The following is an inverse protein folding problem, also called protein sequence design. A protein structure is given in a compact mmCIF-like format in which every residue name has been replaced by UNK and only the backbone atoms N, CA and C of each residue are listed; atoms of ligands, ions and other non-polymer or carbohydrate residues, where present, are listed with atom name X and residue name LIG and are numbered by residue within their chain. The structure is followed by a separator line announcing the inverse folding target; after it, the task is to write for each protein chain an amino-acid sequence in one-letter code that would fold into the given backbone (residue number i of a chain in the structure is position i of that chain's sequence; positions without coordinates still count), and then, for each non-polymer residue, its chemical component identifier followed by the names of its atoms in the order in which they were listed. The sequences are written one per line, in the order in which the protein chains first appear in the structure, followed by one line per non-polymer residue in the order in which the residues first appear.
data_IF_313395674366
#
_entry.id   IF_313395674366
#
_cell.length_a   1.000
_cell.length_b   1.000
_cell.length_c   1.000
_cell.angle_alpha   90.00
_cell.angle_beta   90.00
_cell.angle_gamma   90.00
#
_symmetry.space_group_name_H-M   'P 1'
#
loop_
_entity.id
_entity.type
_entity.pdbx_description
1 polymer ?
#
# COMPACT_ATOMS: atom_id res chain seq x y z
N UNK A 1 -5.84 -27.08 -31.22
CA UNK A 1 -3.80 -26.96 -30.84
C UNK A 1 -4.24 -25.99 -29.43
N UNK A 2 -3.90 -26.78 -28.54
CA UNK A 2 -4.03 -26.34 -27.02
C UNK A 2 -2.39 -26.36 -26.85
N UNK A 3 -2.21 -25.03 -26.72
CA UNK A 3 -0.62 -24.13 -25.64
C UNK A 3 -0.84 -24.78 -24.43
N UNK A 4 0.01 -25.41 -23.75
CA UNK A 4 0.30 -25.83 -22.43
C UNK A 4 0.68 -24.38 -22.35
N UNK A 5 0.45 -23.14 -21.48
CA UNK A 5 1.41 -22.14 -21.26
C UNK A 5 2.55 -22.82 -20.27
N UNK A 6 3.50 -22.61 -20.37
CA UNK A 6 4.66 -23.00 -19.22
C UNK A 6 4.37 -22.07 -17.62
N UNK A 7 4.45 -22.98 -17.01
CA UNK A 7 4.29 -22.13 -15.89
C UNK A 7 5.46 -21.23 -15.20
N UNK A 8 5.34 -19.64 -15.00
CA UNK A 8 5.94 -18.43 -15.31
C UNK A 8 7.28 -19.19 -13.93
N UNK A 9 8.18 -18.30 -13.76
CA UNK A 9 9.39 -18.59 -12.56
C UNK A 9 8.82 -18.59 -11.49
N UNK A 10 8.11 -17.91 -11.13
CA UNK A 10 7.31 -17.32 -10.05
C UNK A 10 5.93 -18.25 -9.44
N UNK A 11 5.48 -18.85 -10.74
CA UNK A 11 4.62 -19.89 -10.32
C UNK A 11 5.33 -21.01 -9.90
N UNK A 12 6.48 -21.51 -10.34
CA UNK A 12 7.47 -22.69 -9.94
C UNK A 12 7.52 -22.37 -8.73
N UNK A 13 7.89 -21.05 -8.25
CA UNK A 13 8.65 -20.99 -7.16
C UNK A 13 7.51 -21.02 -6.14
N UNK A 14 6.62 -20.62 -6.12
CA UNK A 14 5.39 -20.83 -5.04
C UNK A 14 4.80 -22.67 -5.32
N UNK A 15 5.03 -22.96 -6.07
CA UNK A 15 4.14 -24.26 -6.31
C UNK A 15 5.31 -24.99 -5.41
N UNK A 16 6.64 -24.68 -5.97
CA UNK A 16 7.58 -25.42 -4.57
C UNK A 16 7.45 -25.22 -3.75
N UNK A 17 7.34 -24.27 -2.74
CA UNK A 17 6.75 -23.94 -1.56
C UNK A 17 5.54 -24.61 -1.07
N UNK A 18 5.05 -24.51 -1.83
CA UNK A 18 3.27 -25.48 -1.29
C UNK A 18 3.63 -26.66 -1.38
N UNK A 19 4.50 -27.18 -1.98
CA UNK A 19 4.92 -29.00 -2.26
C UNK A 19 5.92 -28.98 -1.07
N UNK A 20 6.91 -28.22 -0.42
CA UNK A 20 7.50 -28.37 0.90
C UNK A 20 6.51 -27.98 1.74
N UNK A 21 5.26 -27.47 1.90
CA UNK A 21 4.38 -27.04 3.08
C UNK A 21 3.62 -28.69 2.83
N UNK A 22 3.31 -28.80 1.95
CA UNK A 22 2.40 -30.67 2.25
C UNK A 22 3.50 -31.47 2.58
N UNK A 23 4.45 -31.68 2.28
CA UNK A 23 6.21 -32.90 2.74
C UNK A 23 5.80 -32.54 3.99
N UNK A 24 5.86 -31.45 4.54
CA UNK A 24 6.25 -30.68 6.35
C UNK A 24 4.99 -31.61 6.71
N UNK A 25 3.66 -31.68 6.71
CA UNK A 25 2.41 -31.76 7.14
C UNK A 25 2.02 -33.36 6.95
N UNK A 26 2.66 -34.50 6.18
CA UNK A 26 2.47 -35.23 6.08
C UNK A 26 3.83 -36.54 6.79
N UNK A 27 4.54 -36.13 7.15
CA UNK A 27 5.99 -36.59 8.17
C UNK A 27 5.35 -36.38 9.61
N UNK A 28 4.53 -35.45 10.29
CA UNK A 28 3.88 -35.40 11.50
C UNK A 28 5.50 -34.39 12.15
N UNK A 29 5.87 -33.90 11.25
CA UNK A 29 6.78 -32.53 11.88
C UNK A 29 5.97 -31.46 12.78
N UNK A 30 6.77 -30.86 13.91
CA UNK A 30 6.01 -30.68 15.01
C UNK A 30 6.00 -29.01 14.81
N UNK A 31 4.92 -28.70 13.76
CA UNK A 31 4.83 -27.34 13.68
C UNK A 31 4.18 -26.82 14.73
N UNK A 32 5.50 -25.63 15.77
CA UNK A 32 4.91 -25.23 16.66
C UNK A 32 3.97 -24.14 16.70
N UNK A 33 2.45 -24.27 17.21
CA UNK A 33 1.39 -23.67 17.06
C UNK A 33 1.69 -21.85 16.63
N UNK A 34 2.59 -21.85 17.63
CA UNK A 34 3.03 -20.61 17.72
C UNK A 34 3.49 -19.92 16.45
N UNK A 35 4.29 -20.20 15.83
CA UNK A 35 4.52 -19.44 14.45
C UNK A 35 3.61 -20.39 12.86
N UNK A 36 2.84 -20.88 13.46
CA UNK A 36 1.46 -21.12 12.18
C UNK A 36 0.75 -20.25 12.44
N UNK A 37 0.26 -19.84 13.35
CA UNK A 37 -0.60 -18.19 13.78
C UNK A 37 0.34 -16.94 13.27
N UNK A 38 1.32 -16.92 13.26
CA UNK A 38 2.29 -16.36 12.03
C UNK A 38 2.49 -15.58 11.14
N UNK A 39 2.33 -17.21 10.89
CA UNK A 39 2.81 -17.39 9.40
C UNK A 39 1.12 -16.84 8.40
N UNK A 40 0.36 -17.28 9.11
CA UNK A 40 -1.53 -17.00 9.09
C UNK A 40 -1.34 -15.54 9.00
N UNK A 41 -1.01 -14.76 10.08
CA UNK A 41 -1.22 -13.56 10.44
C UNK A 41 -0.24 -12.32 9.20
N UNK A 42 1.00 -12.86 8.80
CA UNK A 42 1.57 -12.44 7.62
C UNK A 42 1.12 -12.45 6.19
N UNK A 43 0.40 -13.85 5.98
CA UNK A 43 0.07 -13.71 5.10
C UNK A 43 -1.45 -12.70 4.66
N UNK A 44 -2.22 -12.86 5.82
CA UNK A 44 -3.57 -11.72 5.76
C UNK A 44 -3.07 -10.47 5.54
N UNK A 45 -1.87 -10.32 6.53
CA UNK A 45 -1.28 -9.02 6.24
C UNK A 45 -1.03 -8.69 4.95
N UNK A 46 -0.15 -9.68 4.34
CA UNK A 46 -0.13 -9.18 2.59
C UNK A 46 -1.20 -8.78 1.70
N UNK A 47 -1.85 -9.65 2.00
CA UNK A 47 -3.18 -9.44 1.61
C UNK A 47 -4.22 -8.58 1.44
N UNK A 48 -3.72 -7.82 2.87
CA UNK A 48 -4.38 -6.05 3.25
C UNK A 48 -3.46 -5.35 2.48
N UNK A 49 -2.80 -5.32 2.49
CA UNK A 49 -1.64 -4.35 2.07
C UNK A 49 -2.01 -4.42 0.73
N UNK A 50 -1.58 -5.74 -0.21
CA UNK A 50 -1.67 -5.49 -1.57
C UNK A 50 -3.66 -5.08 -2.15
N UNK A 51 -4.35 -4.95 -1.53
CA UNK A 51 -5.65 -4.89 -1.74
C UNK A 51 -5.24 -3.31 -1.77
N UNK A 52 -4.75 -2.36 -0.36
CA UNK A 52 -4.68 -0.71 -0.16
C UNK A 52 -3.65 -0.85 -1.16
N UNK A 53 -3.03 -1.36 -1.67
CA UNK A 53 -2.43 -0.48 -2.90
C UNK A 53 -3.01 -0.70 -3.90
N UNK A 54 -3.33 -1.58 -4.35
CA UNK A 54 -4.75 -1.62 -5.87
C UNK A 54 -5.38 -0.95 -5.78
N UNK A 55 -6.32 -0.44 -4.90
CA UNK A 55 -7.26 0.51 -4.57
C UNK A 55 -6.62 1.80 -4.82
N UNK A 56 -5.58 2.27 -3.84
CA UNK A 56 -4.94 3.56 -3.78
C UNK A 56 -3.82 4.00 -5.44
N UNK A 57 -3.80 2.76 -6.39
CA UNK A 57 -3.32 2.95 -7.95
C UNK A 57 -4.43 3.06 -8.23
N UNK A 58 -5.61 2.74 -8.16
CA UNK A 58 -6.73 2.94 -8.94
C UNK A 58 -7.09 4.42 -8.85
N UNK A 59 -7.23 4.74 -7.59
CA UNK A 59 -7.28 6.53 -7.28
C UNK A 59 -6.25 7.08 -7.38
N UNK A 60 -5.22 7.36 -7.49
CA UNK A 60 -4.49 8.22 -8.22
C UNK A 60 -4.50 8.22 -9.40
N UNK A 61 -4.88 7.02 -10.41
CA UNK A 61 -5.06 6.91 -11.80
C UNK A 61 -6.24 8.00 -12.12
N UNK A 62 -7.36 7.36 -11.42
CA UNK A 62 -8.19 8.47 -11.78
C UNK A 62 -7.65 10.20 -11.02
N UNK A 63 -7.13 10.20 -10.55
CA UNK A 63 -6.81 11.30 -9.78
C UNK A 63 -6.11 12.25 -11.33
N UNK A 64 -5.05 11.60 -11.93
CA UNK A 64 -4.20 11.83 -13.17
C UNK A 64 -5.47 12.39 -14.02
N UNK A 65 -6.37 11.59 -14.60
CA UNK A 65 -7.33 11.42 -15.09
C UNK A 65 -8.40 12.94 -14.98
N UNK A 66 -8.76 13.18 -13.92
CA UNK A 66 -9.40 14.71 -13.53
C UNK A 66 -8.11 15.79 -13.56
N UNK A 67 -7.32 15.52 -13.27
CA UNK A 67 -6.12 17.02 -13.16
C UNK A 67 -6.66 17.01 -14.66
N UNK A 68 -6.23 16.53 -15.69
CA UNK A 68 -6.23 16.69 -17.51
C UNK A 68 -8.02 17.26 -17.47
N UNK A 69 -8.78 16.81 -16.91
CA UNK A 69 -9.88 17.52 -17.37
C UNK A 69 -10.71 19.19 -16.24
N UNK A 70 -9.58 18.98 -15.03
CA UNK A 70 -9.59 20.91 -14.42
C UNK A 70 -8.72 21.24 -15.39
N UNK A 71 -7.88 21.11 -15.83
CA UNK A 71 -7.28 22.01 -16.85
C UNK A 71 -7.83 22.27 -18.19
N UNK A 72 -8.19 21.36 -18.44
CA UNK A 72 -9.62 21.41 -19.87
C UNK A 72 -10.74 22.71 -19.42
N UNK A 73 -11.22 22.31 -18.71
CA UNK A 73 -12.35 22.89 -18.40
C UNK A 73 -11.82 24.00 -17.77
N UNK A 74 -10.94 24.99 -17.15
CA UNK A 74 -10.16 25.95 -17.36
C UNK A 74 -10.01 26.52 -18.22
N UNK A 75 -9.07 25.89 -19.22
CA UNK A 75 -9.29 26.38 -20.59
C UNK A 75 -10.57 26.87 -21.16
N UNK A 76 -11.30 25.66 -21.42
CA UNK A 76 -12.80 26.17 -22.02
C UNK A 76 -13.65 27.61 -21.06
N UNK A 77 -13.46 27.63 -19.93
CA UNK A 77 -13.97 28.80 -19.45
C UNK A 77 -13.47 30.22 -19.41
N UNK A 78 -12.05 29.77 -19.32
CA UNK A 78 -11.47 31.21 -20.19
C UNK A 78 -11.73 31.64 -21.67
N UNK A 79 -12.10 30.74 -22.29
CA UNK A 79 -12.58 31.11 -23.80
C UNK A 79 -14.25 31.25 -23.77
N UNK A 80 -15.06 31.11 -22.76
CA UNK A 80 -16.50 31.66 -22.83
C UNK A 80 -15.89 33.14 -21.83
N UNK A 81 -16.01 33.25 -21.52
CA UNK A 81 -15.30 34.77 -20.82
C UNK A 81 -15.06 35.90 -21.74
N UNK A 82 -14.25 35.07 -22.61
CA UNK A 82 -13.93 35.86 -23.55
C UNK A 82 -15.32 36.47 -24.59
N UNK A 83 -16.15 35.38 -25.12
CA UNK A 83 -17.33 35.69 -25.82
C UNK A 83 -18.53 36.11 -25.14
N UNK A 84 -19.03 35.50 -23.76
CA UNK A 84 -20.01 35.96 -22.93
C UNK A 84 -19.54 37.20 -21.72
N UNK A 85 -19.26 38.79 -22.64
CA UNK A 85 -19.26 40.12 -21.84
C UNK A 85 -19.80 40.11 -20.71
N UNK A 86 -21.11 39.60 -20.56
CA UNK A 86 -21.94 39.93 -19.39
C UNK A 86 -21.86 38.84 -18.31
N UNK A 87 -21.14 38.20 -18.71
CA UNK A 87 -21.54 37.05 -17.93
C UNK A 87 -19.46 36.64 -17.07
N UNK A 88 -18.63 37.34 -17.93
CA UNK A 88 -17.29 37.48 -17.96
C UNK A 88 -16.81 36.84 -16.67
N UNK A 89 -17.35 37.93 -15.18
CA UNK A 89 -16.67 38.06 -14.12
C UNK A 89 -17.11 36.71 -13.98
N UNK A 90 -18.28 36.45 -13.78
CA UNK A 90 -18.60 34.66 -12.97
C UNK A 90 -17.87 33.69 -13.67
N UNK A 91 -17.99 33.77 -15.17
CA UNK A 91 -17.11 32.88 -15.60
C UNK A 91 -15.75 32.22 -15.20
N UNK A 92 -15.01 33.84 -14.99
CA UNK A 92 -13.52 33.81 -14.85
C UNK A 92 -13.14 33.74 -13.28
N UNK A 93 -14.35 33.55 -11.93
CA UNK A 93 -14.52 33.02 -10.87
C UNK A 93 -14.70 31.85 -10.91
N UNK A 94 -15.07 31.05 -11.57
CA UNK A 94 -14.95 29.43 -11.86
C UNK A 94 -14.07 29.62 -12.37
N UNK A 95 -13.54 30.06 -13.02
CA UNK A 95 -12.36 29.29 -14.03
C UNK A 95 -11.04 29.46 -12.90
N UNK A 96 -10.90 30.38 -12.21
CA UNK A 96 -10.18 30.99 -10.65
C UNK A 96 -10.07 29.74 -10.08
N UNK A 97 -11.38 29.65 -9.43
CA UNK A 97 -11.90 28.53 -8.51
C UNK A 97 -11.00 26.92 -8.93
N UNK A 98 -11.63 26.31 -10.58
CA UNK A 98 -11.00 25.30 -10.62
C UNK A 98 -9.53 25.11 -10.94
N UNK A 99 -8.97 26.51 -11.60
CA UNK A 99 -7.44 26.63 -11.29
C UNK A 99 -6.63 26.23 -10.01
N UNK A 100 -7.51 26.77 -8.57
CA UNK A 100 -6.77 26.36 -7.57
C UNK A 100 -6.97 25.01 -7.14
N UNK A 101 -8.66 24.88 -7.43
CA UNK A 101 -8.64 23.65 -7.32
C UNK A 101 -7.37 22.29 -7.76
N UNK A 102 -6.96 22.05 -9.27
CA UNK A 102 -6.07 21.76 -9.84
C UNK A 102 -4.58 21.76 -9.37
N UNK A 103 -4.36 23.28 -9.10
CA UNK A 103 -3.35 23.35 -8.31
C UNK A 103 -3.14 22.76 -6.91
N UNK A 104 -4.31 22.66 -6.15
CA UNK A 104 -4.14 21.92 -4.58
C UNK A 104 -4.07 20.14 -5.14
N UNK A 105 -4.72 19.59 -5.88
CA UNK A 105 -4.70 18.26 -6.10
C UNK A 105 -3.44 17.88 -6.91
N UNK A 106 -2.82 18.93 -7.96
CA UNK A 106 -1.47 18.94 -8.07
C UNK A 106 -0.64 18.51 -6.54
N UNK A 107 -0.09 19.48 -6.23
CA UNK A 107 0.87 19.73 -4.93
C UNK A 107 -0.05 18.37 -3.77
N UNK A 108 -0.68 18.85 -3.16
CA UNK A 108 -1.35 17.74 -2.11
C UNK A 108 -1.66 16.35 -2.17
N UNK A 109 -1.76 16.23 -3.39
CA UNK A 109 -2.72 14.74 -3.74
C UNK A 109 -1.71 13.70 -4.24
N UNK A 110 -1.13 13.99 -5.90
CA UNK A 110 -0.88 13.86 -6.79
C UNK A 110 1.77 14.02 -6.80
N UNK A 111 1.95 15.59 -6.46
CA UNK A 111 3.19 14.92 -6.20
C UNK A 111 4.16 14.10 -5.34
N UNK A 112 3.42 14.15 -4.01
CA UNK A 112 3.69 13.72 -2.95
C UNK A 112 3.40 12.00 -3.11
N UNK A 113 2.42 11.76 -3.87
CA UNK A 113 1.51 10.39 -3.74
C UNK A 113 2.72 9.14 -3.62
N UNK A 114 3.78 9.14 -4.16
CA UNK A 114 4.72 7.63 -4.47
C UNK A 114 5.63 8.06 -3.36
N UNK A 115 5.98 8.94 -2.38
CA UNK A 115 6.65 9.36 -0.57
C UNK A 115 6.26 8.98 -0.26
N UNK A 116 4.78 9.67 -0.23
CA UNK A 116 3.53 9.60 1.13
C UNK A 116 2.91 7.92 1.68
N UNK A 117 3.13 7.14 0.20
CA UNK A 117 2.19 6.03 0.30
C UNK A 117 2.52 5.32 -0.48
N UNK A 118 2.58 4.81 -2.02
CA UNK A 118 2.89 3.82 -2.77
C UNK A 118 4.29 2.97 -2.43
N UNK A 119 5.75 4.08 -2.19
CA UNK A 119 6.95 3.81 -1.17
C UNK A 119 6.63 2.95 -0.43
N UNK A 120 6.04 3.39 0.64
CA UNK A 120 6.12 2.77 2.36
C UNK A 120 5.13 1.30 1.91
N UNK A 121 4.02 1.24 1.01
CA UNK A 121 3.23 0.03 0.55
C UNK A 121 4.38 -1.08 0.40
N UNK A 122 5.18 -0.74 -0.80
CA UNK A 122 6.00 -1.26 -1.52
C UNK A 122 6.65 -1.23 -0.29
N UNK A 123 7.79 -1.11 0.27
CA UNK A 123 8.42 -1.49 1.33
C UNK A 123 8.05 -2.30 2.52
N UNK A 124 6.87 -1.83 2.94
CA UNK A 124 6.11 -2.77 3.78
C UNK A 124 5.83 -4.23 3.42
N UNK A 125 5.52 -4.48 1.85
CA UNK A 125 5.32 -5.94 1.56
C UNK A 125 6.61 -6.71 1.25
N UNK A 126 8.10 -5.56 0.90
CA UNK A 126 9.01 -6.61 0.89
C UNK A 126 9.71 -6.91 2.23
N UNK A 127 9.25 -6.16 3.67
CA UNK A 127 9.27 -6.75 5.19
C UNK A 127 8.20 -7.95 5.21
N UNK A 128 7.23 -7.72 5.25
CA UNK A 128 6.10 -8.83 4.81
C UNK A 128 7.01 -10.36 4.15
N UNK A 129 7.69 -10.44 3.29
CA UNK A 129 8.44 -11.35 2.75
C UNK A 129 9.60 -11.46 2.87
N UNK A 130 10.03 -10.63 3.61
CA UNK A 130 11.35 -11.12 4.36
C UNK A 130 10.93 -11.66 5.70
N UNK A 131 10.06 -11.61 6.31
CA UNK A 131 9.41 -12.48 7.70
C UNK A 131 8.99 -13.56 7.06
N UNK A 132 7.81 -14.19 5.78
CA UNK A 132 7.89 -14.89 5.50
C UNK A 132 8.99 -15.98 4.95
N UNK A 133 10.34 -15.49 4.33
CA UNK A 133 11.46 -16.20 4.42
C UNK A 133 11.89 -16.58 5.70
N UNK A 134 12.35 -15.69 6.28
CA UNK A 134 12.42 -16.15 7.81
C UNK A 134 11.91 -17.47 8.16
N UNK A 135 10.63 -17.37 8.46
CA UNK A 135 9.83 -18.30 8.63
C UNK A 135 9.81 -19.92 8.22
N UNK A 136 10.13 -19.41 6.82
CA UNK A 136 10.37 -20.60 5.69
C UNK A 136 11.72 -21.13 6.46
N UNK A 137 12.94 -20.25 6.34
CA UNK A 137 14.19 -20.94 7.04
C UNK A 137 14.13 -21.71 8.27
N UNK A 138 13.25 -21.07 8.97
CA UNK A 138 13.13 -22.09 10.89
C UNK A 138 12.21 -23.41 10.44
N UNK A 139 11.33 -23.38 9.76
CA UNK A 139 10.78 -24.54 8.86
C UNK A 139 11.70 -25.36 8.42
N UNK A 140 12.69 -24.91 7.58
CA UNK A 140 13.67 -26.24 7.03
C UNK A 140 14.44 -26.50 8.48
N UNK A 141 15.12 -25.55 8.92
CA UNK A 141 15.80 -25.99 10.00
C UNK A 141 15.56 -26.98 11.16
N UNK A 142 14.22 -26.86 11.48
CA UNK A 142 12.92 -27.70 12.12
C UNK A 142 13.13 -29.20 11.91
N UNK A 143 12.95 -28.95 10.70
CA UNK A 143 13.28 -30.33 10.06
C UNK A 143 14.24 -31.08 9.50
N UNK A 144 15.82 -30.25 9.19
CA UNK A 144 16.69 -31.05 9.44
C UNK A 144 16.87 -31.70 10.91
N UNK A 145 16.80 -30.85 11.66
CA UNK A 145 16.71 -31.40 13.20
C UNK A 145 15.92 -32.62 13.44
N UNK A 146 14.65 -32.68 13.20
CA UNK A 146 13.31 -33.78 13.59
C UNK A 146 14.26 -34.83 12.48
N UNK A 147 14.65 -35.13 11.31
CA UNK A 147 15.22 -36.00 10.59
C UNK A 147 16.60 -35.93 10.78
N UNK A 148 17.47 -35.57 11.86
CA UNK A 148 18.58 -36.47 12.35
C UNK A 148 18.33 -36.89 13.72
N UNK A 149 16.90 -36.48 14.41
CA UNK A 149 16.60 -37.10 15.82
C UNK A 149 16.00 -38.37 15.16
N UNK A 150 15.39 -38.52 14.02
CA UNK A 150 14.61 -39.91 13.28
C UNK A 150 15.88 -40.99 13.23
N UNK A 151 16.85 -40.37 12.60
CA UNK A 151 18.50 -41.24 11.69
C UNK A 151 19.08 -41.40 13.53
N UNK A 152 18.83 -40.72 14.57
CA UNK A 152 20.13 -40.69 15.54
C UNK A 152 19.29 -42.07 16.55
N UNK A 153 18.27 -42.16 16.57
CA UNK A 153 17.94 -43.96 16.74
C UNK A 153 18.86 -44.91 16.24
N UNK A 154 19.58 -44.60 15.31
CA UNK A 154 20.78 -45.29 14.53
C UNK A 154 22.28 -44.97 14.70
N UNK A 155 23.02 -43.71 15.88
CA UNK A 155 23.77 -43.68 15.99
C UNK A 155 24.69 -41.99 16.70
N UNK A 156 24.73 -41.50 17.51
CA UNK A 156 25.88 -40.42 18.28
C UNK A 156 25.11 -38.93 18.55
N UNK A 157 25.02 -39.10 19.85
CA UNK A 157 24.22 -37.57 20.79
C UNK A 157 25.17 -36.59 20.66
N UNK A 158 25.96 -35.86 20.21
CA UNK A 158 26.45 -35.20 20.38
C UNK A 158 25.93 -34.03 18.48
N UNK A 159 25.37 -34.99 17.76
CA UNK A 159 25.04 -34.49 16.39
C UNK A 159 23.44 -33.66 16.82
N UNK A 160 22.82 -34.54 18.22
CA UNK A 160 21.62 -33.90 18.48
C UNK A 160 21.85 -32.76 19.15
N UNK A 161 22.84 -32.64 20.08
CA UNK A 161 22.79 -31.42 20.47
C UNK A 161 23.13 -30.07 19.60
N UNK A 162 24.28 -29.99 18.98
CA UNK A 162 24.30 -29.36 17.81
C UNK A 162 23.17 -28.57 17.00
N UNK A 163 22.38 -29.60 16.69
CA UNK A 163 21.52 -29.05 15.79
C UNK A 163 20.42 -29.01 16.73
N UNK A 164 19.84 -29.03 18.22
CA UNK A 164 19.07 -28.84 19.10
C UNK A 164 19.51 -27.19 19.38
N UNK A 165 20.67 -26.88 19.56
CA UNK A 165 21.05 -25.36 19.77
C UNK A 165 21.02 -24.55 18.60
N UNK A 166 20.72 -25.26 16.98
CA UNK A 166 20.52 -24.21 16.12
C UNK A 166 18.82 -23.89 15.82
N UNK A 167 18.75 -24.66 16.52
CA UNK A 167 16.55 -24.55 16.56
C UNK A 167 16.40 -24.01 17.46
N UNK A 168 17.17 -23.79 18.75
CA UNK A 168 16.58 -22.80 20.17
C UNK A 168 17.45 -21.26 19.35
N UNK A 169 18.36 -21.06 18.78
CA UNK A 169 19.09 -19.81 18.33
C UNK A 169 17.82 -19.51 17.20
N UNK A 170 17.35 -19.83 16.62
CA UNK A 170 16.62 -19.81 15.13
C UNK A 170 15.51 -18.97 15.64
N UNK A 171 14.79 -20.11 16.74
CA UNK A 171 13.49 -19.51 17.71
C UNK A 171 13.37 -18.29 18.45
N UNK A 172 14.68 -18.06 18.62
CA UNK A 172 14.49 -17.08 19.90
C UNK A 172 15.19 -15.68 18.96
N UNK A 173 15.85 -15.77 17.88
CA UNK A 173 16.28 -14.81 16.88
C UNK A 173 14.58 -14.13 16.49
N UNK A 174 14.06 -15.25 15.75
CA UNK A 174 12.54 -14.69 14.86
C UNK A 174 11.76 -14.06 15.81
N UNK A 175 11.61 -14.84 16.98
CA UNK A 175 10.68 -14.45 17.94
C UNK A 175 10.86 -12.81 18.27
N UNK A 176 12.11 -12.16 18.98
CA UNK A 176 12.59 -11.13 19.11
C UNK A 176 12.22 -10.16 17.85
N UNK A 177 12.84 -10.84 16.77
CA UNK A 177 12.68 -9.80 15.34
C UNK A 177 11.36 -9.37 15.23
N UNK A 178 10.12 -10.59 15.29
CA UNK A 178 8.83 -10.55 14.98
C UNK A 178 8.23 -9.84 16.47
N UNK A 179 8.94 -9.65 17.68
CA UNK A 179 8.31 -8.55 18.59
C UNK A 179 8.50 -6.76 18.43
N UNK A 180 9.70 -7.31 18.08
CA UNK A 180 10.21 -5.25 17.24
C UNK A 180 9.25 -4.88 16.13
N UNK A 181 9.12 -5.88 15.21
CA UNK A 181 8.92 -5.40 14.04
C UNK A 181 6.92 -5.00 14.26
N UNK A 182 6.55 -6.02 15.73
CA UNK A 182 5.21 -5.80 15.47
C UNK A 182 4.82 -4.52 16.24
N UNK A 183 5.60 -3.92 16.76
CA UNK A 183 5.61 -2.60 17.59
C UNK A 183 5.63 -1.86 17.05
N UNK A 184 6.91 -1.63 15.83
CA UNK A 184 7.28 -0.76 14.93
C UNK A 184 6.10 -0.33 13.89
N UNK A 185 6.18 -1.33 12.95
CA UNK A 185 4.35 -2.02 12.15
C UNK A 185 3.32 -0.79 12.29
N UNK A 186 3.04 -0.65 13.89
CA UNK A 186 1.86 -0.03 13.95
C UNK A 186 1.89 1.39 13.92
N UNK A 187 2.99 1.37 14.42
CA UNK A 187 3.37 3.21 14.42
C UNK A 187 3.37 3.45 12.93
N UNK A 188 4.35 3.09 12.41
CA UNK A 188 4.88 3.61 11.01
C UNK A 188 3.41 3.33 10.26
N UNK A 189 2.78 2.23 9.66
CA UNK A 189 1.66 2.36 9.12
C UNK A 189 0.44 3.45 9.48
N UNK A 190 0.64 3.37 11.16
CA UNK A 190 -1.01 4.80 11.17
C UNK A 190 -0.14 5.81 11.14
N UNK A 191 1.13 6.13 10.59
CA UNK A 191 1.63 7.31 10.56
C UNK A 191 1.63 7.92 8.60
N UNK A 192 2.05 6.87 7.98
CA UNK A 192 1.36 7.14 6.37
C UNK A 192 -0.14 6.98 6.31
N UNK A 193 -0.91 6.35 7.06
CA UNK A 193 -2.13 6.74 7.13
C UNK A 193 -2.55 8.34 7.74
N UNK A 194 -2.61 8.67 8.20
CA UNK A 194 -2.67 9.90 9.03
C UNK A 194 -1.88 10.92 7.97
N UNK A 195 -0.63 10.97 7.65
CA UNK A 195 0.14 11.59 6.56
C UNK A 195 -1.10 11.73 4.84
N UNK A 196 -1.32 10.54 4.55
CA UNK A 196 -2.82 10.78 3.35
C UNK A 196 -3.48 11.47 4.47
N UNK A 197 -4.50 10.92 4.89
CA UNK A 197 -5.69 11.99 5.80
C UNK A 197 -5.13 13.39 5.69
N UNK A 198 -4.29 13.37 6.29
CA UNK A 198 -3.76 15.14 6.71
C UNK A 198 -3.59 16.04 5.10
N UNK A 199 -2.85 15.37 3.69
CA UNK A 199 -2.69 15.67 2.36
C UNK A 199 -4.51 15.83 1.75
N UNK A 200 -5.37 14.56 2.21
CA UNK A 200 -6.73 14.92 1.89
C UNK A 200 -7.18 16.10 2.74
N UNK A 201 -7.42 16.48 3.65
CA UNK A 201 -7.92 17.80 4.84
C UNK A 201 -7.36 18.77 3.64
N UNK A 202 -6.21 19.08 3.77
CA UNK A 202 -5.74 19.77 2.98
C UNK A 202 -6.38 20.09 1.68
N UNK A 203 -6.40 19.25 0.73
CA UNK A 203 -6.82 19.40 -0.61
C UNK A 203 -8.39 19.76 -0.58
N UNK A 204 -9.34 19.43 0.44
CA UNK A 204 -10.48 19.37 0.21
C UNK A 204 -10.43 20.91 0.95
N UNK A 205 -9.72 21.43 2.23
CA UNK A 205 -10.22 22.42 2.32
C UNK A 205 -9.92 23.90 1.48
N UNK A 206 -8.74 24.07 0.78
CA UNK A 206 -8.59 24.64 -0.45
C UNK A 206 -9.16 25.00 -1.66
N UNK A 207 -10.01 23.65 -1.95
CA UNK A 207 -11.47 23.58 -2.67
C UNK A 207 -12.42 24.29 -1.91
N UNK A 208 -12.87 24.36 -0.90
CA UNK A 208 -13.79 24.90 -0.12
C UNK A 208 -13.75 26.19 -0.36
N UNK A 209 -12.43 26.87 0.17
CA UNK A 209 -12.56 28.14 0.03
C UNK A 209 -12.17 28.92 -1.47
N UNK A 210 -11.33 28.40 -2.20
CA UNK A 210 -11.58 28.32 -3.74
C UNK A 210 -12.93 28.13 -4.00
N UNK A 211 -14.02 27.87 -3.79
CA UNK A 211 -15.80 27.81 -4.21
C UNK A 211 -16.16 28.73 -3.42
N UNK A 212 -15.34 29.04 -2.83
CA UNK A 212 -16.34 30.39 -1.66
C UNK A 212 -16.11 31.47 -2.44
N UNK A 213 -14.72 31.68 -2.46
CA UNK A 213 -14.41 32.73 -3.16
C UNK A 213 -14.89 33.17 -4.82
N UNK A 214 -15.20 31.70 -5.55
CA UNK A 214 -16.24 31.80 -6.44
C UNK A 214 -17.40 32.62 -6.50
N UNK A 215 -17.96 31.94 -5.23
CA UNK A 215 -19.25 32.57 -5.01
C UNK A 215 -19.75 33.89 -4.41
N UNK A 216 -18.51 34.09 -3.71
CA UNK A 216 -18.45 35.93 -3.37
C UNK A 216 -18.33 36.76 -4.65
N UNK A 217 -17.66 36.41 -5.85
CA UNK A 217 -17.57 36.66 -7.41
C UNK A 217 -19.19 37.05 -7.94
N UNK A 218 -19.46 35.81 -8.00
CA UNK A 218 -20.48 35.98 -8.46
C UNK A 218 -21.43 36.16 -7.95
N UNK A 219 -21.52 36.34 -6.59
CA UNK A 219 -22.70 37.65 -5.36
C UNK A 219 -22.60 39.06 -5.99
N UNK A 220 -21.05 39.40 -6.16
CA UNK A 220 -20.86 40.89 -6.53
C UNK A 220 -21.21 40.84 -8.37
N UNK A 221 -20.78 40.34 -8.98
CA UNK A 221 -21.45 40.58 -10.45
C UNK A 221 -22.53 40.58 -10.18
N UNK A 222 -23.34 39.81 -9.53
CA UNK A 222 -25.02 39.90 -10.23
C UNK A 222 -25.56 41.27 -9.35
N UNK A 223 -25.16 42.02 -8.02
CA UNK A 223 -25.50 43.51 -8.14
C UNK A 223 -25.11 44.47 -9.12
N UNK A 224 -23.78 44.39 -9.58
CA UNK A 224 -23.39 45.06 -10.42
C UNK A 224 -24.32 45.40 -11.61
N UNK A 225 -24.68 43.93 -12.00
CA UNK A 225 -25.37 43.79 -13.65
C UNK A 225 -26.87 44.33 -13.05
N UNK A 226 -27.31 44.24 -11.62
CA UNK A 226 -28.60 44.81 -11.61
C UNK A 226 -28.86 46.32 -10.71
N UNK A 227 -27.82 47.23 -11.02
CA UNK A 227 -27.63 48.60 -10.61
C UNK A 227 -27.32 49.12 -11.66
N UNK A 228 -27.13 48.46 -13.24
CA UNK A 228 -26.62 49.16 -14.08
C UNK A 228 -27.90 49.15 -15.44
N UNK A 229 -29.08 48.88 -14.78
CA UNK A 229 -30.36 48.94 -15.78
C UNK A 229 -30.92 49.59 -14.74
#
# INVERSE_FOLDING_TARGET
MHSKASPGILDRLTGSLQTLTGTYSARGCSVNPEFKAIKTYVNNLADKLTSIQSVNFKIYKERLELQVELEDSKRVLHQWSNLEKELSTGILGIASAIDAIAISQQTNLLNDHSSHLSQPLEEYLNYVDAVKEALARRDAIQFAYENSVDESNKKRQEKEEDNQDKVEIANESIKADLERWNVEKVIEMKGILENVANQHVLFYQDSLKAWETALETLKRGSQENSSSH
#
